data_IF_902072113138
#
_entry.id   IF_902072113138
#
_cell.length_a   1.000
_cell.length_b   1.000
_cell.length_c   1.000
_cell.angle_alpha   90.00
_cell.angle_beta   90.00
_cell.angle_gamma   90.00
#
_symmetry.space_group_name_H-M   'P 1'
#
loop_
_entity.id
_entity.type
_entity.pdbx_description
1 polymer ?
#
# COMPACT_ATOMS: atom_id res chain seq x y z
N UNK A 1 21.82 11.09 45.13
CA UNK A 1 20.73 11.88 44.16
C UNK A 1 20.72 10.07 43.16
N UNK A 2 20.03 9.82 43.15
CA UNK A 2 19.62 8.39 42.09
C UNK A 2 18.58 9.36 40.90
N UNK A 3 19.58 9.29 40.12
CA UNK A 3 19.44 9.76 38.47
C UNK A 3 18.13 8.96 37.62
N UNK A 4 16.79 8.98 37.60
CA UNK A 4 15.64 8.07 37.16
C UNK A 4 15.83 8.62 35.29
N UNK A 5 17.12 7.21 35.51
CA UNK A 5 17.15 6.79 33.86
C UNK A 5 15.58 7.05 33.12
N UNK A 6 15.60 7.69 32.08
CA UNK A 6 14.22 8.17 31.44
C UNK A 6 14.18 6.43 30.98
N UNK A 7 12.79 5.53 30.83
CA UNK A 7 12.73 4.66 30.14
C UNK A 7 13.29 4.86 28.56
N UNK A 8 13.52 3.83 28.18
CA UNK A 8 13.54 4.16 26.82
C UNK A 8 12.21 4.17 25.89
N UNK A 9 12.09 5.23 25.15
CA UNK A 9 10.79 5.61 24.53
C UNK A 9 10.58 4.72 23.34
N UNK A 10 9.41 3.74 23.99
CA UNK A 10 9.65 3.07 22.59
C UNK A 10 8.89 3.40 21.11
N UNK A 11 9.43 2.82 20.05
CA UNK A 11 9.22 3.30 18.90
C UNK A 11 8.08 2.94 18.06
N UNK A 12 7.08 3.58 17.05
CA UNK A 12 6.15 3.22 16.44
C UNK A 12 6.59 2.39 15.39
N UNK A 13 7.80 2.51 14.87
CA UNK A 13 8.26 1.90 14.04
C UNK A 13 9.87 1.67 14.43
N UNK A 14 9.94 0.03 14.07
CA UNK A 14 11.67 -0.61 13.99
C UNK A 14 12.04 -1.46 13.05
N UNK A 15 13.53 -1.77 12.98
CA UNK A 15 14.08 -2.48 11.95
C UNK A 15 13.52 -4.01 12.60
N UNK A 16 13.94 -4.27 11.42
CA UNK A 16 13.55 -6.38 12.01
C UNK A 16 14.63 -6.85 10.49
N UNK A 17 15.22 -7.32 11.22
CA UNK A 17 16.42 -8.28 10.17
C UNK A 17 15.54 -9.61 10.15
N UNK A 18 15.46 -10.15 8.54
CA UNK A 18 14.58 -11.30 8.34
C UNK A 18 15.89 -11.92 7.05
N UNK A 19 15.08 -12.87 6.65
CA UNK A 19 15.77 -13.64 5.44
C UNK A 19 14.55 -14.18 4.79
N UNK A 20 14.58 -14.26 3.49
CA UNK A 20 13.26 -15.59 2.98
C UNK A 20 13.37 -16.41 2.82
N UNK A 21 11.93 -16.62 3.54
CA UNK A 21 11.81 -18.21 4.04
C UNK A 21 11.04 -18.93 2.48
N UNK A 22 10.52 -18.37 1.84
CA UNK A 22 10.07 -19.39 0.92
C UNK A 22 9.91 -17.99 -0.22
N UNK A 23 9.45 -18.56 -1.77
CA UNK A 23 9.23 -17.71 -2.65
C UNK A 23 8.37 -18.21 -3.48
N UNK A 24 6.94 -17.51 -3.64
CA UNK A 24 5.69 -18.47 -4.34
C UNK A 24 5.21 -17.51 -5.38
N UNK A 25 5.68 -17.88 -6.72
CA UNK A 25 4.99 -17.37 -7.83
C UNK A 25 3.25 -17.50 -7.70
N UNK A 26 2.75 -16.66 -7.23
CA UNK A 26 1.16 -16.23 -7.40
C UNK A 26 0.46 -16.42 -8.74
N UNK A 27 0.94 -16.02 -9.61
CA UNK A 27 0.76 -15.26 -11.27
C UNK A 27 2.04 -14.86 -12.06
N UNK A 28 1.48 -14.58 -12.80
CA UNK A 28 2.47 -14.44 -14.15
C UNK A 28 3.36 -12.60 -13.58
N UNK A 29 2.35 -12.06 -13.27
CA UNK A 29 2.99 -10.81 -12.74
C UNK A 29 3.00 -10.78 -11.21
N UNK A 30 2.66 -11.33 -10.40
CA UNK A 30 2.48 -11.49 -8.75
C UNK A 30 3.27 -12.70 -8.30
N UNK A 31 4.29 -12.51 -7.20
CA UNK A 31 5.19 -13.11 -6.44
C UNK A 31 5.22 -12.69 -5.17
N UNK A 32 4.72 -13.87 -4.27
CA UNK A 32 4.79 -13.78 -2.78
C UNK A 32 6.53 -14.29 -2.18
N UNK A 33 6.82 -13.33 -1.13
CA UNK A 33 7.76 -13.38 -0.23
C UNK A 33 7.17 -14.00 0.95
N UNK A 34 7.60 -14.36 1.86
CA UNK A 34 7.80 -14.82 2.94
C UNK A 34 8.85 -14.87 3.66
N UNK A 35 8.97 -13.72 4.61
CA UNK A 35 10.25 -13.59 5.48
C UNK A 35 9.92 -13.58 6.81
N UNK A 36 11.08 -14.17 7.24
CA UNK A 36 11.29 -15.06 8.51
C UNK A 36 12.43 -14.35 9.31
N UNK A 37 12.25 -13.46 10.43
CA UNK A 37 13.34 -13.16 11.41
C UNK A 37 13.20 -13.32 12.73
N UNK A 38 14.01 -13.21 13.68
CA UNK A 38 14.12 -13.57 15.00
C UNK A 38 13.14 -12.69 16.04
N UNK A 39 13.15 -11.82 15.33
CA UNK A 39 12.46 -10.76 16.38
C UNK A 39 10.88 -10.35 15.80
N UNK A 40 10.27 -11.04 14.41
CA UNK A 40 8.98 -10.96 13.62
C UNK A 40 7.68 -11.19 14.22
N UNK A 41 8.10 -11.96 15.62
CA UNK A 41 6.82 -11.93 16.63
C UNK A 41 7.06 -10.51 17.29
N UNK A 42 7.34 -9.62 17.20
CA UNK A 42 7.15 -8.33 17.61
C UNK A 42 6.87 -7.20 16.20
N UNK A 43 6.60 -7.81 15.23
CA UNK A 43 5.60 -6.83 14.31
C UNK A 43 4.71 -7.07 14.30
N UNK A 44 3.68 -5.86 14.37
CA UNK A 44 2.46 -5.87 14.54
C UNK A 44 1.22 -6.03 13.55
N UNK A 45 0.84 -6.98 13.82
CA UNK A 45 -0.45 -7.18 12.73
C UNK A 45 -1.77 -6.57 12.81
N UNK A 46 -1.22 -5.22 12.36
CA UNK A 46 -2.45 -4.25 12.06
C UNK A 46 -4.13 -4.38 10.70
N UNK A 47 -3.28 -5.51 9.71
CA UNK A 47 -4.52 -5.59 9.09
C UNK A 47 -4.37 -4.56 8.17
N UNK A 48 -5.81 -4.57 7.19
CA UNK A 48 -5.88 -3.44 5.87
C UNK A 48 -5.06 -3.04 5.65
N UNK A 49 -4.30 -2.42 5.26
CA UNK A 49 -3.57 -1.55 3.85
C UNK A 49 -1.90 -1.00 4.80
N UNK A 50 -2.12 -2.04 5.87
CA UNK A 50 -0.72 -1.38 6.80
C UNK A 50 0.58 -1.36 5.58
N UNK A 51 1.51 -0.46 5.54
CA UNK A 51 2.42 -0.39 4.90
C UNK A 51 3.25 -0.69 5.78
N UNK A 52 4.94 -1.21 5.07
CA UNK A 52 6.15 -1.03 5.72
C UNK A 52 7.22 -0.85 4.49
N UNK A 53 8.43 -0.59 5.28
CA UNK A 53 9.78 -0.43 4.35
C UNK A 53 10.19 -1.84 4.04
N UNK A 54 10.40 -2.29 3.17
CA UNK A 54 11.19 -2.96 2.36
C UNK A 54 12.80 -2.50 1.91
N UNK A 55 13.54 -2.50 3.18
CA UNK A 55 15.07 -2.45 2.84
C UNK A 55 15.60 -3.42 2.28
N UNK A 56 16.20 -2.87 0.73
CA UNK A 56 17.24 -4.06 -0.34
C UNK A 56 18.70 -3.62 0.11
N UNK A 57 19.87 -4.68 -0.24
CA UNK A 57 21.03 -4.67 0.10
C UNK A 57 21.57 -3.50 -0.96
N UNK A 58 22.05 -2.84 0.10
CA UNK A 58 23.45 -1.96 -1.53
C UNK A 58 24.14 -2.21 -2.32
N UNK A 59 24.81 -1.24 -2.98
CA UNK A 59 25.04 -1.44 -4.37
C UNK A 59 26.55 -2.95 -4.36
N UNK A 60 26.87 -3.21 -2.55
CA UNK A 60 27.74 -3.95 -2.25
C UNK A 60 27.21 -5.29 -1.83
N UNK A 61 26.04 -5.65 -1.90
CA UNK A 61 24.85 -6.33 -1.56
C UNK A 61 24.68 -6.77 0.33
N UNK A 62 25.27 -5.45 0.54
CA UNK A 62 25.37 -5.40 2.33
C UNK A 62 24.32 -4.41 2.81
N UNK A 63 24.14 -4.53 4.17
CA UNK A 63 23.40 -3.91 5.37
C UNK A 63 24.27 -2.79 5.99
N UNK A 64 25.44 -3.54 6.08
CA UNK A 64 26.40 -2.55 7.03
C UNK A 64 26.37 -1.01 7.74
N UNK A 65 26.38 -0.82 6.45
CA UNK A 65 26.20 0.91 6.54
C UNK A 65 24.68 1.70 6.72
N UNK A 66 23.30 0.74 6.91
CA UNK A 66 21.92 1.05 7.45
C UNK A 66 22.11 1.20 8.54
N UNK A 67 21.90 3.14 8.99
CA UNK A 67 21.74 3.68 10.51
C UNK A 67 20.29 2.83 11.12
N UNK A 68 20.38 2.77 11.92
CA UNK A 68 19.09 1.77 13.00
C UNK A 68 18.73 2.81 14.15
N UNK A 69 19.47 3.91 14.32
CA UNK A 69 18.71 5.08 15.42
C UNK A 69 17.91 5.43 15.14
N UNK A 70 17.35 6.76 15.71
CA UNK A 70 16.17 7.37 15.72
C UNK A 70 16.26 8.64 14.50
N UNK A 71 17.38 9.06 14.72
CA UNK A 71 17.74 9.61 13.11
C UNK A 71 18.21 9.07 11.66
N UNK A 72 17.98 7.91 11.54
CA UNK A 72 18.65 6.95 10.53
C UNK A 72 18.13 7.28 9.46
N UNK A 73 16.83 8.21 9.31
CA UNK A 73 16.21 8.74 7.79
C UNK A 73 17.67 9.72 7.17
N UNK A 74 18.10 10.67 8.13
CA UNK A 74 18.76 11.80 7.64
C UNK A 74 19.70 11.44 7.88
N UNK A 75 20.45 10.34 8.50
CA UNK A 75 21.79 9.34 8.19
C UNK A 75 22.03 8.90 7.13
N UNK A 76 20.84 7.82 6.63
CA UNK A 76 21.02 7.37 5.36
C UNK A 76 20.59 8.59 4.33
N UNK A 77 20.21 9.20 4.00
CA UNK A 77 20.15 10.56 3.26
C UNK A 77 21.09 11.13 2.88
N UNK A 78 22.00 10.86 3.51
CA UNK A 78 23.74 11.12 3.68
C UNK A 78 24.81 10.77 3.31
N UNK A 79 24.32 9.01 2.96
CA UNK A 79 25.59 7.91 2.39
C UNK A 79 25.81 8.27 1.05
N UNK A 80 26.99 8.25 0.82
CA UNK A 80 27.15 8.01 -0.79
C UNK A 80 26.01 6.68 -1.22
N UNK A 81 26.00 6.94 -2.60
CA UNK A 81 25.06 6.52 -3.36
C UNK A 81 25.29 4.58 -3.31
N UNK A 82 26.09 4.35 -3.69
CA UNK A 82 26.79 3.15 -3.41
C UNK A 82 26.44 2.24 -1.81
N UNK A 83 26.41 3.36 -0.65
CA UNK A 83 26.14 2.53 0.45
C UNK A 83 24.86 2.71 1.26
N UNK A 84 23.65 3.67 0.07
CA UNK A 84 22.28 3.76 0.27
C UNK A 84 21.57 2.52 0.21
N UNK A 85 21.24 1.87 1.05
CA UNK A 85 20.45 0.72 1.11
C UNK A 85 19.04 1.29 -0.14
N UNK A 86 18.61 0.53 -1.03
CA UNK A 86 16.85 0.75 -1.51
C UNK A 86 15.84 0.90 -0.30
N UNK A 87 15.05 1.47 -0.14
CA UNK A 87 13.96 1.41 0.41
C UNK A 87 12.77 1.33 -0.39
N UNK A 88 11.84 0.37 -0.19
CA UNK A 88 10.42 0.78 -0.96
C UNK A 88 9.71 0.20 -0.16
N UNK A 89 8.49 1.25 -0.29
CA UNK A 89 7.08 0.66 0.71
C UNK A 89 6.13 -0.34 -0.27
N UNK A 90 6.13 -1.42 0.37
CA UNK A 90 4.66 -2.82 0.66
C UNK A 90 3.84 -2.94 1.37
N UNK A 91 2.90 -3.10 0.92
CA UNK A 91 1.63 -3.81 1.70
C UNK A 91 1.62 -4.92 2.90
N UNK A 92 1.33 -5.03 3.87
CA UNK A 92 1.87 -6.12 4.54
C UNK A 92 0.68 -6.98 4.29
N UNK A 93 1.05 -8.11 3.94
CA UNK A 93 0.16 -9.34 3.44
C UNK A 93 -0.54 -10.25 4.47
N UNK A 94 0.38 -10.80 5.57
CA UNK A 94 -0.36 -11.38 6.25
C UNK A 94 0.90 -11.52 7.61
N UNK A 95 0.52 -11.44 8.80
CA UNK A 95 1.85 -11.25 9.94
C UNK A 95 1.03 -12.80 10.72
N UNK A 96 2.40 -13.87 10.56
CA UNK A 96 2.01 -15.13 11.56
C UNK A 96 3.59 -14.64 12.92
N UNK A 97 3.37 -14.32 14.15
CA UNK A 97 3.75 -13.81 15.10
C UNK A 97 4.45 -15.27 15.19
N UNK A 98 3.59 -16.04 15.81
CA UNK A 98 3.96 -17.51 16.42
C UNK A 98 5.08 -18.44 15.81
N UNK A 99 5.27 -17.97 14.09
CA UNK A 99 5.99 -18.42 13.64
C UNK A 99 7.54 -17.72 13.25
N UNK A 100 6.91 -16.18 13.70
CA UNK A 100 8.00 -15.33 13.05
C UNK A 100 8.15 -15.09 11.59
N UNK A 101 6.70 -14.83 11.15
CA UNK A 101 6.49 -14.58 9.86
C UNK A 101 6.01 -14.07 9.53
N UNK A 102 6.83 -12.77 8.23
CA UNK A 102 5.38 -12.08 7.01
C UNK A 102 5.55 -12.24 6.37
N UNK A 103 4.49 -12.24 5.42
CA UNK A 103 4.28 -12.44 4.03
C UNK A 103 4.05 -10.63 3.19
N UNK A 104 4.67 -10.71 1.87
CA UNK A 104 4.26 -9.82 1.27
C UNK A 104 4.42 -10.13 -0.40
N UNK A 105 3.43 -9.60 -0.95
CA UNK A 105 3.34 -9.30 -2.53
C UNK A 105 3.70 -8.54 -3.06
N UNK A 106 4.63 -8.62 -4.23
CA UNK A 106 5.13 -7.82 -5.13
C UNK A 106 5.09 -8.19 -6.28
N UNK A 107 4.39 -6.75 -7.04
CA UNK A 107 4.54 -7.14 -8.44
C UNK A 107 5.84 -7.23 -9.31
N UNK A 108 5.74 -7.69 -9.82
CA UNK A 108 7.35 -7.72 -10.88
C UNK A 108 7.05 -7.03 -12.33
N UNK A 109 7.48 -6.20 -12.57
CA UNK A 109 7.22 -4.79 -13.48
C UNK A 109 8.41 -5.71 -14.34
N UNK A 110 9.07 -6.57 -14.75
CA UNK A 110 10.30 -7.08 -15.44
C UNK A 110 11.67 -6.73 -14.67
N UNK A 111 12.85 -6.24 -15.44
CA UNK A 111 13.87 -5.83 -14.50
C UNK A 111 14.11 -4.44 -14.21
N UNK A 112 12.87 -3.63 -14.00
CA UNK A 112 12.88 -1.82 -13.80
C UNK A 112 12.44 -1.82 -12.16
N UNK A 113 13.82 -1.12 -11.85
CA UNK A 113 14.28 -0.88 -10.15
C UNK A 113 14.13 -1.85 -9.33
N UNK A 114 14.91 -1.97 -8.20
CA UNK A 114 15.99 -2.33 -7.41
C UNK A 114 14.82 -3.41 -6.48
N UNK A 115 13.69 -3.41 -6.20
CA UNK A 115 12.81 -4.25 -5.86
C UNK A 115 12.09 -5.17 -6.82
N UNK A 116 11.96 -4.96 -7.84
CA UNK A 116 11.55 -6.00 -9.12
C UNK A 116 12.59 -6.99 -9.68
N UNK A 117 13.97 -6.33 -9.61
CA UNK A 117 15.22 -7.19 -10.03
C UNK A 117 15.64 -8.11 -8.43
N UNK A 118 15.12 -7.95 -7.27
CA UNK A 118 15.37 -8.64 -6.01
C UNK A 118 13.83 -9.83 -6.03
N UNK A 119 13.02 -9.07 -5.98
CA UNK A 119 12.21 -10.05 -6.00
C UNK A 119 12.05 -11.02 -7.07
N UNK A 120 12.37 -10.81 -8.35
CA UNK A 120 12.59 -11.79 -9.72
C UNK A 120 13.81 -13.10 -9.57
N UNK A 121 14.27 -12.38 -8.31
CA UNK A 121 15.58 -12.99 -8.25
C UNK A 121 15.65 -13.79 -6.81
N UNK A 122 15.00 -13.36 -5.75
CA UNK A 122 15.45 -13.69 -4.43
C UNK A 122 14.77 -15.48 -4.35
N UNK A 123 15.95 -15.87 -3.17
CA UNK A 123 16.07 -17.26 -2.66
C UNK A 123 15.88 -17.48 -1.53
N UNK A 124 15.57 -18.52 -0.66
CA UNK A 124 15.47 -18.97 0.48
C UNK A 124 16.99 -18.52 0.89
N UNK A 125 17.36 -17.88 1.90
CA UNK A 125 17.78 -17.31 2.73
C UNK A 125 18.42 -15.96 2.96
N UNK A 126 18.04 -15.63 1.86
CA UNK A 126 18.42 -14.06 1.08
C UNK A 126 18.23 -12.86 2.35
N UNK A 127 19.29 -12.23 2.60
CA UNK A 127 18.77 -11.39 3.88
C UNK A 127 18.12 -10.22 3.11
N UNK A 128 17.21 -9.85 4.09
CA UNK A 128 16.57 -8.58 4.18
C UNK A 128 16.32 -7.89 5.24
N UNK A 129 15.96 -6.68 5.43
CA UNK A 129 15.40 -6.07 6.51
C UNK A 129 14.19 -5.03 6.06
N UNK A 130 13.11 -5.15 7.36
CA UNK A 130 12.31 -4.46 7.15
C UNK A 130 11.84 -3.39 7.91
N UNK A 131 11.37 -2.22 8.00
CA UNK A 131 10.84 -1.11 8.77
C UNK A 131 9.35 -0.78 8.86
N UNK A 132 8.94 -1.82 10.29
CA UNK A 132 7.20 -1.85 9.86
C UNK A 132 6.96 -1.52 11.39
N UNK A 133 5.96 -1.53 11.65
CA UNK A 133 5.08 -1.45 13.31
C UNK A 133 5.81 -2.61 14.24
N UNK A 134 5.86 -1.24 15.24
CA UNK A 134 6.26 -2.66 16.42
C UNK A 134 5.52 -2.65 17.40
N UNK A 135 4.63 -3.97 17.33
CA UNK A 135 3.62 -4.32 18.50
C UNK A 135 4.58 -3.98 20.17
N UNK A 136 5.38 -3.25 20.26
CA UNK A 136 5.32 -2.94 21.45
C UNK A 136 5.39 -1.47 22.03
N UNK A 137 4.53 -0.97 20.84
CA UNK A 137 4.08 0.71 20.67
C UNK A 137 2.75 0.76 20.60
N UNK A 138 2.32 1.40 22.13
CA UNK A 138 1.09 1.34 22.52
C UNK A 138 0.07 1.90 22.29
N UNK A 139 0.40 2.62 20.41
CA UNK A 139 -0.58 3.98 20.04
C UNK A 139 -0.94 3.56 18.48
N UNK A 140 -1.31 4.48 17.86
CA UNK A 140 -1.21 4.31 16.59
C UNK A 140 -0.04 4.45 15.88
N UNK A 141 0.34 3.19 15.00
CA UNK A 141 1.63 2.77 14.45
C UNK A 141 1.98 4.27 12.74
N UNK A 142 0.28 4.05 12.41
CA UNK A 142 0.59 5.13 10.99
C UNK A 142 0.79 3.76 10.17
N UNK A 143 0.86 4.85 8.64
CA UNK A 143 1.09 3.36 7.74
C UNK A 143 -0.44 2.95 7.15
N UNK A 144 -1.41 3.15 7.92
CA UNK A 144 -2.61 2.78 7.05
C UNK A 144 -3.54 4.06 6.90
N UNK A 145 -3.78 3.76 5.40
CA UNK A 145 -4.65 4.97 4.63
C UNK A 145 -5.91 4.59 4.53
N UNK A 146 -6.80 3.23 4.28
CA UNK A 146 -7.63 3.13 4.54
C UNK A 146 -8.58 2.77 6.04
N UNK A 147 -9.09 4.20 5.93
CA UNK A 147 -9.49 5.21 7.21
C UNK A 147 -11.16 5.36 7.06
N UNK A 148 -11.86 4.26 6.98
CA UNK A 148 -13.14 5.17 6.70
C UNK A 148 -14.07 4.77 8.54
N UNK A 149 -14.75 5.68 8.31
CA UNK A 149 -15.29 6.50 9.86
C UNK A 149 -15.73 4.89 10.45
N UNK A 150 -15.81 4.97 12.06
CA UNK A 150 -15.77 3.79 12.61
C UNK A 150 -17.23 2.87 12.14
N UNK A 151 -18.27 4.21 12.67
CA UNK A 151 -19.71 3.76 12.26
C UNK A 151 -19.90 4.10 10.43
N UNK A 152 -18.58 3.96 9.76
CA UNK A 152 -18.87 3.64 8.20
C UNK A 152 -20.34 2.35 7.62
N UNK A 153 -21.44 3.15 6.95
CA UNK A 153 -22.41 2.02 6.72
C UNK A 153 -22.78 2.45 5.64
N UNK A 154 -22.25 3.49 4.54
CA UNK A 154 -22.15 4.11 3.08
C UNK A 154 -21.58 2.63 2.39
N UNK A 155 -21.33 2.92 1.04
CA UNK A 155 -20.94 2.47 -0.08
C UNK A 155 -19.51 2.34 -0.19
N UNK A 156 -18.63 1.35 -0.11
CA UNK A 156 -16.86 2.08 -0.09
C UNK A 156 -17.20 1.34 -1.61
N UNK A 157 -15.84 1.76 -2.51
CA UNK A 157 -15.21 2.09 -3.93
C UNK A 157 -13.79 1.68 -3.50
N UNK A 158 -13.10 0.90 -3.93
CA UNK A 158 -11.78 0.75 -3.65
C UNK A 158 -10.98 0.97 -5.68
N UNK A 159 -10.41 1.98 -6.04
CA UNK A 159 -9.60 1.43 -7.49
C UNK A 159 -8.04 1.61 -6.90
N UNK A 160 -7.64 0.70 -7.96
CA UNK A 160 -5.80 0.74 -7.84
C UNK A 160 -5.53 -0.20 -9.18
N UNK A 161 -4.54 0.06 -9.64
CA UNK A 161 -3.37 -0.43 -10.33
C UNK A 161 -2.88 -2.15 -10.16
N UNK A 162 -2.33 -2.52 -11.02
CA UNK A 162 -1.22 -4.00 -10.12
C UNK A 162 -0.38 -3.28 -8.92
N UNK A 163 -0.17 -2.26 -8.56
CA UNK A 163 0.63 -2.17 -7.38
C UNK A 163 0.09 -1.82 -5.92
N UNK A 164 -1.22 -1.47 -6.29
CA UNK A 164 -2.30 -1.25 -5.40
C UNK A 164 -2.85 -2.47 -4.90
N UNK A 165 -3.03 -4.05 -5.92
CA UNK A 165 -3.95 -5.03 -5.43
C UNK A 165 -3.65 -5.73 -4.45
N UNK A 166 -1.94 -5.88 -3.92
CA UNK A 166 -2.40 -6.04 -2.66
C UNK A 166 -2.79 -5.57 -1.48
N UNK A 167 -2.88 -4.15 -1.60
CA UNK A 167 -3.25 -3.43 -0.45
C UNK A 167 -4.95 -3.82 -0.79
N UNK A 168 -5.53 -3.62 -1.82
CA UNK A 168 -7.03 -3.69 -1.52
C UNK A 168 -7.55 -5.17 -1.19
N UNK A 169 -6.71 -6.19 -1.94
CA UNK A 169 -6.85 -7.50 -1.60
C UNK A 169 -6.49 -7.96 0.04
N UNK A 170 -6.15 -7.02 1.05
CA UNK A 170 -5.63 -7.27 2.16
C UNK A 170 -6.51 -6.41 3.06
N UNK A 171 -7.09 -5.58 2.23
CA UNK A 171 -8.79 -4.24 2.63
C UNK A 171 -9.61 -5.13 2.71
N UNK A 172 -10.08 -6.15 1.31
CA UNK A 172 -11.19 -6.92 1.48
C UNK A 172 -11.41 -7.97 2.05
N UNK A 173 -10.15 -8.45 2.61
CA UNK A 173 -10.20 -9.74 3.73
C UNK A 173 -10.44 -9.38 4.84
N UNK A 174 -10.43 -8.26 5.35
CA UNK A 174 -10.81 -7.28 6.74
C UNK A 174 -12.23 -6.62 6.99
N UNK A 175 -13.14 -6.44 5.55
CA UNK A 175 -14.29 -6.24 5.34
C UNK A 175 -15.31 -6.57 6.73
N UNK A 176 -16.03 -6.03 7.10
CA UNK A 176 -17.19 -6.39 8.04
C UNK A 176 -18.40 -7.56 7.02
N UNK A 177 -18.75 -8.33 7.50
CA UNK A 177 -19.82 -9.27 6.40
C UNK A 177 -20.76 -8.31 5.75
N UNK A 178 -21.41 -7.01 6.13
CA UNK A 178 -22.20 -6.45 5.88
C UNK A 178 -21.73 -5.48 4.96
N UNK A 179 -20.56 -5.16 4.89
CA UNK A 179 -19.84 -3.99 3.93
C UNK A 179 -20.21 -4.54 2.64
N UNK A 180 -20.75 -3.10 1.94
CA UNK A 180 -20.94 -3.18 0.44
C UNK A 180 -20.64 -2.11 -0.16
N UNK A 181 -20.18 -2.74 -1.58
CA UNK A 181 -19.25 -1.57 -2.30
C UNK A 181 -18.78 -2.18 -3.46
N UNK A 182 -17.73 -1.54 -4.26
CA UNK A 182 -17.62 -2.33 -5.53
C UNK A 182 -15.52 -2.25 -4.97
N UNK A 183 -14.62 -3.27 -5.61
CA UNK A 183 -13.12 -2.90 -6.11
C UNK A 183 -13.18 -2.82 -7.77
N UNK A 184 -12.38 -1.99 -8.12
CA UNK A 184 -11.89 -1.72 -9.88
C UNK A 184 -10.59 -2.05 -9.45
N UNK A 185 -9.82 -3.10 -10.42
CA UNK A 185 -8.60 -3.64 -10.09
C UNK A 185 -7.92 -3.54 -11.58
N UNK A 186 -6.98 -3.19 -12.09
CA UNK A 186 -5.89 -3.41 -13.36
C UNK A 186 -4.89 -4.01 -13.18
N UNK A 187 -5.23 -5.15 -14.16
CA UNK A 187 -3.45 -5.81 -13.80
C UNK A 187 -3.14 -6.62 -14.98
N UNK A 188 -1.82 -6.99 -15.26
CA UNK A 188 -0.96 -6.50 -16.76
C UNK A 188 -1.62 -7.95 -17.44
N UNK A 189 -2.27 -8.94 -16.85
CA UNK A 189 -2.08 -10.75 -17.45
C UNK A 189 -3.61 -10.84 -16.86
N UNK A 190 -4.48 -11.07 -17.98
CA UNK A 190 -5.61 -12.28 -17.24
C UNK A 190 -5.26 -12.97 -16.07
N UNK A 191 -4.27 -14.21 -16.12
CA UNK A 191 -3.69 -15.15 -15.32
C UNK A 191 -3.75 -14.72 -13.81
N UNK A 192 -3.49 -12.91 -13.78
CA UNK A 192 -3.57 -12.24 -12.23
C UNK A 192 -4.60 -12.45 -11.40
N UNK A 193 -5.50 -12.93 -12.34
CA UNK A 193 -6.99 -12.31 -11.39
C UNK A 193 -7.16 -13.85 -10.49
N UNK A 194 -7.66 -13.27 -9.47
CA UNK A 194 -7.51 -14.11 -8.43
C UNK A 194 -9.07 -13.86 -7.75
N UNK A 195 -9.78 -15.19 -7.25
CA UNK A 195 -10.82 -15.47 -6.65
C UNK A 195 -10.59 -14.74 -5.47
N UNK A 196 -11.31 -13.79 -4.63
CA UNK A 196 -11.46 -13.64 -3.50
C UNK A 196 -13.04 -13.59 -2.92
N UNK A 197 -12.35 -14.05 -0.97
CA UNK A 197 -13.64 -14.18 -0.78
C UNK A 197 -13.95 -12.59 -0.12
N UNK A 198 -15.79 -12.60 -0.40
CA UNK A 198 -16.22 -11.10 -0.27
C UNK A 198 -17.09 -11.20 0.56
N UNK A 199 -17.53 -10.09 1.18
CA UNK A 199 -18.89 -10.08 1.75
C UNK A 199 -20.32 -9.96 0.58
N UNK A 200 -21.26 -10.50 1.22
CA UNK A 200 -22.32 -10.78 0.38
C UNK A 200 -22.73 -9.12 -0.71
N UNK A 201 -22.79 -8.10 -0.04
CA UNK A 201 -22.72 -6.61 -0.66
C UNK A 201 -21.39 -5.92 -1.25
N UNK A 202 -20.26 -6.84 -1.66
CA UNK A 202 -19.27 -6.59 -2.11
C UNK A 202 -19.03 -6.97 -3.35
N UNK A 203 -18.40 -6.44 -4.78
CA UNK A 203 -18.14 -7.02 -5.97
C UNK A 203 -16.49 -6.41 -6.61
N UNK A 204 -16.04 -7.49 -6.72
CA UNK A 204 -14.36 -7.20 -7.57
C UNK A 204 -14.43 -7.17 -8.96
N UNK A 205 -14.30 -5.97 -9.72
CA UNK A 205 -14.24 -5.91 -11.28
C UNK A 205 -12.88 -6.07 -11.58
N UNK A 206 -12.00 -7.04 -12.51
CA UNK A 206 -11.22 -7.03 -12.74
C UNK A 206 -10.96 -6.52 -14.15
N UNK A 207 -9.67 -5.39 -14.56
CA UNK A 207 -9.34 -5.24 -15.85
C UNK A 207 -8.15 -5.84 -16.40
N UNK A 208 -7.82 -6.20 -17.35
CA UNK A 208 -6.41 -6.32 -17.81
C UNK A 208 -5.79 -5.41 -18.80
N UNK A 209 -4.96 -4.80 -17.89
CA UNK A 209 -4.39 -3.47 -18.78
C UNK A 209 -4.44 -3.94 -20.10
N UNK A 210 -4.69 -2.28 -21.26
CA UNK A 210 -4.46 -2.68 -22.86
C UNK A 210 -3.75 -1.62 -23.00
N UNK A 211 -3.03 -1.83 -23.98
CA UNK A 211 -2.05 -0.79 -24.79
C UNK A 211 -2.69 0.55 -25.05
N UNK A 212 -3.91 0.70 -25.19
CA UNK A 212 -4.30 2.18 -25.43
C UNK A 212 -4.76 3.18 -24.07
N UNK A 213 -3.85 2.52 -22.97
CA UNK A 213 -4.54 3.00 -21.80
C UNK A 213 -5.29 2.53 -20.50
N UNK A 214 -5.53 3.13 -19.58
CA UNK A 214 -6.05 1.92 -18.19
C UNK A 214 -7.97 2.36 -18.58
N UNK A 215 -8.81 1.14 -18.18
CA UNK A 215 -10.26 1.18 -17.77
C UNK A 215 -10.31 1.27 -17.29
N UNK A 216 -10.06 1.89 -16.22
CA UNK A 216 -10.36 2.02 -14.42
C UNK A 216 -11.11 3.26 -14.58
N UNK A 217 -10.99 3.98 -15.43
CA UNK A 217 -11.89 5.43 -15.32
C UNK A 217 -13.55 5.39 -15.75
N UNK A 218 -13.88 5.04 -16.70
CA UNK A 218 -14.78 3.61 -17.41
C UNK A 218 -15.67 3.25 -16.48
N UNK A 219 -14.51 1.97 -15.57
CA UNK A 219 -15.07 1.06 -15.11
C UNK A 219 -15.72 1.12 -13.71
N UNK A 220 -14.70 2.58 -12.92
CA UNK A 220 -15.13 3.18 -11.76
C UNK A 220 -16.40 3.86 -12.11
N UNK A 221 -17.42 4.33 -13.30
CA UNK A 221 -18.26 4.82 -13.52
C UNK A 221 -19.48 3.81 -13.54
N UNK A 222 -18.76 2.78 -13.88
CA UNK A 222 -20.11 1.80 -14.09
C UNK A 222 -20.52 0.71 -12.85
N UNK A 223 -19.34 0.84 -12.08
CA UNK A 223 -19.80 0.73 -10.56
C UNK A 223 -20.13 1.26 -9.58
N UNK A 224 -20.05 3.02 -10.09
CA UNK A 224 -21.15 3.88 -8.91
C UNK A 224 -22.51 3.78 -9.50
N UNK A 225 -22.83 3.70 -10.58
CA UNK A 225 -23.74 3.69 -11.34
C UNK A 225 -24.53 2.00 -10.55
N UNK A 226 -24.19 1.21 -10.94
CA UNK A 226 -24.18 -0.11 -9.82
C UNK A 226 -24.53 0.40 -8.53
N UNK A 227 -23.89 1.13 -7.68
CA UNK A 227 -24.26 1.04 -6.43
C UNK A 227 -24.82 2.53 -6.24
N UNK A 228 -25.86 2.93 -7.39
CA UNK A 228 -27.21 3.95 -7.23
C UNK A 228 -26.63 5.08 -7.08
N UNK A 229 -25.28 5.86 -6.78
CA UNK A 229 -24.62 7.05 -6.53
C UNK A 229 -24.97 8.07 -8.19
N UNK A 230 -25.04 9.04 -7.93
CA UNK A 230 -24.99 10.07 -8.73
C UNK A 230 -23.92 10.16 -9.51
N UNK A 231 -23.92 9.95 -11.11
CA UNK A 231 -22.84 10.35 -11.70
C UNK A 231 -23.86 12.07 -12.72
N UNK A 232 -23.11 12.66 -12.08
CA UNK A 232 -23.78 13.83 -12.30
C UNK A 232 -22.48 14.93 -12.36
N UNK A 233 -22.52 16.60 -13.40
CA UNK A 233 -22.17 17.39 -12.90
C UNK A 233 -21.51 17.97 -11.36
N UNK A 234 -20.93 17.89 -10.46
CA UNK A 234 -20.57 18.52 -9.48
C UNK A 234 -19.87 20.05 -9.33
N UNK A 235 -20.40 20.42 -8.70
CA UNK A 235 -19.88 22.27 -8.50
C UNK A 235 -18.49 23.10 -8.07
N UNK A 236 -18.13 21.76 -7.26
CA UNK A 236 -16.62 22.49 -6.32
C UNK A 236 -15.14 22.25 -7.54
N UNK A 237 -14.89 23.47 -7.14
CA UNK A 237 -13.29 23.60 -7.64
C UNK A 237 -12.68 22.50 -6.95
N UNK A 238 -11.80 21.89 -7.91
CA UNK A 238 -10.65 21.00 -7.41
C UNK A 238 -9.24 22.05 -6.44
N UNK A 239 -8.83 21.22 -5.67
CA UNK A 239 -7.88 21.91 -4.54
C UNK A 239 -6.77 21.65 -6.19
N UNK A 240 -5.34 22.45 -6.25
CA UNK A 240 -4.91 22.76 -7.37
C UNK A 240 -4.01 21.28 -7.40
N UNK A 241 -3.79 20.91 -8.50
CA UNK A 241 -2.77 19.66 -8.02
C UNK A 241 -1.30 20.08 -7.41
N UNK A 242 -0.94 18.77 -6.77
CA UNK A 242 -0.17 18.74 -6.17
C UNK A 242 0.99 19.61 -6.79
N UNK A 243 2.28 20.32 -6.49
CA UNK A 243 3.40 20.58 -7.33
C UNK A 243 4.05 19.17 -8.16
N UNK A 244 4.65 19.19 -9.01
CA UNK A 244 5.73 18.57 -9.59
C UNK A 244 6.62 17.20 -8.77
N UNK A 245 6.85 17.95 -7.54
CA UNK A 245 7.95 17.13 -6.41
C UNK A 245 6.49 16.81 -5.13
N UNK A 246 5.33 17.33 -5.07
CA UNK A 246 4.81 17.27 -3.97
C UNK A 246 4.33 15.68 -4.04
N UNK A 247 4.45 14.27 -3.08
CA UNK A 247 4.02 13.35 -3.17
C UNK A 247 2.45 13.60 -2.79
N UNK A 248 1.33 12.59 -3.82
CA UNK A 248 -0.03 12.60 -4.38
C UNK A 248 -0.13 12.00 -3.33
N UNK A 249 -1.13 12.81 -2.15
CA UNK A 249 -0.88 11.75 -1.01
C UNK A 249 -1.86 12.54 -0.38
N UNK A 250 -3.55 12.08 -0.01
CA UNK A 250 -4.45 12.73 1.06
C UNK A 250 -5.04 11.59 1.71
N UNK A 251 -5.38 11.43 3.37
CA UNK A 251 -6.29 10.95 3.85
C UNK A 251 -7.38 11.32 4.72
N UNK A 252 -8.28 11.81 3.59
CA UNK A 252 -9.41 12.36 4.62
C UNK A 252 -9.50 11.59 6.52
N UNK A 253 -9.23 12.63 7.22
CA UNK A 253 -9.69 12.61 9.04
C UNK A 253 -11.04 12.37 8.96
N UNK A 254 -12.28 12.63 8.09
CA UNK A 254 -13.68 12.69 8.70
C UNK A 254 -14.35 12.83 7.48
N UNK A 255 -14.77 11.50 6.80
CA UNK A 255 -15.71 11.17 5.99
C UNK A 255 -17.20 10.92 6.45
N UNK A 256 -18.27 11.13 5.61
CA UNK A 256 -19.47 11.25 6.15
C UNK A 256 -19.62 9.54 6.76
N UNK A 257 -20.38 9.17 7.68
CA UNK A 257 -20.31 7.65 8.15
C UNK A 257 -21.26 7.02 7.12
N UNK A 258 -22.65 7.30 6.21
CA UNK A 258 -23.30 7.18 5.43
C UNK A 258 -23.48 7.16 3.81
N UNK A 259 -22.20 8.45 3.67
CA UNK A 259 -21.68 8.58 2.70
C UNK A 259 -20.47 7.41 1.70
N UNK A 260 -20.62 8.08 0.11
CA UNK A 260 -19.55 6.97 -0.26
C UNK A 260 -18.17 7.19 0.18
N UNK A 261 -17.46 6.06 0.81
CA UNK A 261 -15.94 5.91 0.99
C UNK A 261 -14.59 6.18 -0.16
N UNK A 262 -14.44 6.29 -1.06
CA UNK A 262 -13.44 5.85 -1.85
C UNK A 262 -11.94 6.21 -1.81
N UNK A 263 -11.34 4.82 -2.16
CA UNK A 263 -9.69 4.67 -1.80
C UNK A 263 -9.33 4.19 -2.88
N UNK A 264 -8.29 5.27 -3.14
CA UNK A 264 -7.57 5.11 -4.23
C UNK A 264 -6.15 5.09 -4.43
N UNK A 265 -5.43 4.07 -5.17
CA UNK A 265 -3.93 3.84 -5.02
C UNK A 265 -3.61 3.42 -6.80
N UNK A 266 -2.35 4.06 -6.99
CA UNK A 266 -1.22 3.27 -7.86
C UNK A 266 -0.63 4.11 -8.84
N UNK A 267 -0.29 4.30 -9.91
CA UNK A 267 0.40 5.34 -10.60
C UNK A 267 -0.15 6.82 -10.35
N UNK A 268 0.31 7.63 -10.03
CA UNK A 268 0.37 9.22 -9.78
C UNK A 268 -0.71 9.93 -10.57
N UNK A 269 0.04 9.87 -12.11
CA UNK A 269 -1.14 10.44 -13.14
C UNK A 269 -2.41 9.69 -13.08
N UNK A 270 -2.66 8.80 -13.12
CA UNK A 270 -4.04 7.71 -12.91
C UNK A 270 -4.78 8.13 -11.98
N UNK A 271 -4.03 8.06 -10.48
CA UNK A 271 -4.56 8.55 -9.59
C UNK A 271 -5.07 9.97 -9.53
N UNK A 272 -4.18 10.74 -10.11
CA UNK A 272 -5.09 12.49 -10.42
C UNK A 272 -5.95 12.24 -11.15
N UNK A 273 -6.29 11.60 -12.07
CA UNK A 273 -6.89 11.39 -13.17
C UNK A 273 -8.56 10.86 -12.32
N UNK A 274 -8.17 10.16 -11.89
CA UNK A 274 -9.66 9.60 -11.08
C UNK A 274 -9.82 10.52 -9.99
N UNK A 275 -9.23 10.86 -9.09
CA UNK A 275 -9.36 12.07 -8.43
C UNK A 275 -9.91 13.20 -8.53
N UNK A 276 -9.56 13.34 -9.89
CA UNK A 276 -10.30 14.95 -10.64
C UNK A 276 -11.76 14.56 -10.69
N UNK A 277 -11.83 13.28 -11.55
CA UNK A 277 -13.36 12.59 -12.13
C UNK A 277 -14.44 12.67 -10.54
N UNK A 278 -13.62 11.99 -9.70
CA UNK A 278 -14.51 11.94 -8.59
C UNK A 278 -15.38 13.09 -7.96
N UNK A 279 -14.26 14.29 -7.85
CA UNK A 279 -14.24 15.13 -6.75
C UNK A 279 -15.15 16.38 -8.02
N UNK A 280 -14.61 16.46 -9.06
CA UNK A 280 -14.65 17.74 -9.97
C UNK A 280 -16.26 17.35 -10.85
N UNK A 281 -15.91 15.77 -11.87
CA UNK A 281 -17.20 16.16 -12.66
C UNK A 281 -18.01 15.34 -12.02
N UNK A 282 -17.80 14.07 -10.88
CA UNK A 282 -18.83 13.88 -10.42
C UNK A 282 -19.37 13.74 -9.48
N UNK A 283 -18.93 15.54 -8.71
CA UNK A 283 -19.34 15.83 -7.50
C UNK A 283 -19.05 14.83 -6.10
N UNK A 284 -18.37 14.20 -5.90
CA UNK A 284 -18.23 13.56 -4.94
C UNK A 284 -17.18 14.16 -3.87
N UNK A 285 -17.60 14.01 -2.59
CA UNK A 285 -17.39 15.03 -1.43
C UNK A 285 -15.74 14.91 -1.30
N UNK A 286 -15.16 15.86 -1.27
CA UNK A 286 -13.41 15.35 -1.15
C UNK A 286 -13.16 14.35 0.01
N UNK A 287 -13.77 14.84 1.17
CA UNK A 287 -13.56 13.93 2.27
C UNK A 287 -14.05 12.26 2.26
N UNK A 288 -14.27 12.16 1.13
CA UNK A 288 -14.86 10.69 1.16
C UNK A 288 -13.78 10.47 0.13
N UNK A 289 -12.44 10.77 0.11
CA UNK A 289 -11.79 10.21 -1.40
C UNK A 289 -10.48 10.29 -0.90
N UNK A 290 -9.98 8.99 -0.34
CA UNK A 290 -8.69 8.99 0.15
C UNK A 290 -7.36 8.29 -1.39
N UNK A 291 -6.53 8.95 -1.84
CA UNK A 291 -5.94 9.09 -2.87
C UNK A 291 -4.25 8.89 -2.39
N UNK A 292 -3.53 7.80 -3.03
CA UNK A 292 -2.64 7.68 -3.04
C UNK A 292 -1.56 7.65 -4.30
N UNK A 293 -0.40 8.10 -4.58
CA UNK A 293 0.49 7.82 -5.67
C UNK A 293 1.79 7.11 -5.36
N UNK A 294 1.25 5.65 -5.49
CA UNK A 294 2.40 4.99 -4.87
C UNK A 294 3.92 4.78 -5.79
N UNK A 295 3.88 5.39 -6.85
CA UNK A 295 4.76 5.20 -7.94
C UNK A 295 4.07 6.38 -9.05
N UNK A 296 5.05 6.80 -10.05
CA UNK A 296 5.50 7.63 -11.22
C UNK A 296 6.05 7.23 -12.13
N UNK A 297 5.51 7.02 -13.64
CA UNK A 297 6.14 6.30 -14.55
C UNK A 297 7.30 7.54 -15.03
N UNK A 298 8.35 6.64 -15.21
CA UNK A 298 9.69 7.57 -15.52
C UNK A 298 10.31 7.79 -14.11
N UNK A 299 10.17 8.11 -12.90
CA UNK A 299 10.60 8.43 -12.24
C UNK A 299 10.80 6.62 -11.55
N UNK A 300 12.53 6.55 -11.08
CA UNK A 300 12.47 5.52 -9.99
C UNK A 300 12.09 5.95 -8.37
N UNK A 301 10.85 4.56 -8.30
CA UNK A 301 10.42 4.74 -6.76
C UNK A 301 10.89 4.62 -5.67
N UNK A 302 10.63 6.25 -4.52
CA UNK A 302 11.40 6.88 -3.56
C UNK A 302 10.83 5.67 -2.48
#
# INVERSE_FOLDING_TARGET
MTGLTAAPTVQAWRFFDARVAAVTCLSPSFVRLTLRGPDLDAFADNGWDQRFKLVLPDAHGSYDALPRDPEWYDTWRRLPADLQNPIRTYTVRAVRAAVREVDVDLVLHGDVGPASRFAGRARVGDPVVLLGPNAAYGDVHGGLEFRPPDSHVGPTVLVGDATAAPAVLSILAHLAPEAFGEAVLEVPDARDVVDVALPVGFRVTWLVQQAEGSGLGAALDEALVRLGLPVGSGAEAPPPDPGEDEPLWDVPEQAAADGLYAWIAGESGLVTGLRRHLVRDLGVERRSVAFMGYWRRGRPGG
#
